data_IF_531229999431
#
_entry.id   IF_531229999431
#
_cell.length_a   1.000
_cell.length_b   1.000
_cell.length_c   1.000
_cell.angle_alpha   90.00
_cell.angle_beta   90.00
_cell.angle_gamma   90.00
#
_symmetry.space_group_name_H-M   'P 1'
#
loop_
_entity.id
_entity.type
_entity.pdbx_description
1 polymer ?
#
# COMPACT_ATOMS: atom_id res chain seq x y z
N UNK A 1 29.43 6.41 0.25
CA UNK A 1 29.53 7.51 -1.37
C UNK A 1 27.73 7.51 -1.43
N UNK A 2 27.72 9.28 -1.36
CA UNK A 2 25.97 8.98 -1.39
C UNK A 2 25.77 8.56 -2.87
N UNK A 3 24.48 8.39 -3.09
CA UNK A 3 23.64 7.57 -4.68
C UNK A 3 23.85 8.55 -5.32
N UNK A 4 24.66 8.47 -6.29
CA UNK A 4 24.59 9.07 -7.49
C UNK A 4 23.61 8.24 -8.71
N UNK A 5 23.39 9.20 -10.02
CA UNK A 5 22.50 8.56 -11.05
C UNK A 5 23.58 6.98 -11.54
N UNK A 6 22.44 6.60 -12.22
CA UNK A 6 22.93 5.42 -12.79
C UNK A 6 23.57 5.73 -14.30
N UNK A 7 24.54 4.45 -14.62
CA UNK A 7 25.17 4.35 -15.76
C UNK A 7 24.80 3.25 -16.13
N UNK A 8 24.85 2.92 -17.79
CA UNK A 8 24.57 1.64 -18.17
C UNK A 8 25.01 0.48 -18.41
N UNK A 9 24.85 -1.01 -18.29
CA UNK A 9 25.52 -2.07 -17.79
C UNK A 9 26.30 -2.69 -19.20
N UNK A 10 27.55 -3.13 -18.82
CA UNK A 10 27.73 -4.31 -20.09
C UNK A 10 28.26 -6.14 -19.07
N UNK A 11 28.30 -6.77 -20.04
CA UNK A 11 27.65 -8.39 -19.67
C UNK A 11 28.11 -9.17 -18.73
N UNK A 12 27.58 -9.73 -17.73
CA UNK A 12 28.24 -10.79 -17.26
C UNK A 12 28.59 -12.27 -17.73
N UNK A 13 30.17 -12.71 -17.27
CA UNK A 13 30.00 -14.08 -17.81
C UNK A 13 29.68 -15.44 -16.62
N UNK A 14 29.28 -16.94 -16.65
CA UNK A 14 28.69 -17.72 -16.19
C UNK A 14 29.46 -18.31 -15.59
N UNK A 15 29.09 -18.62 -13.88
CA UNK A 15 29.39 -20.23 -13.68
C UNK A 15 28.87 -20.37 -12.35
N UNK A 16 27.69 -21.16 -11.96
CA UNK A 16 27.47 -22.78 -12.16
C UNK A 16 27.58 -23.26 -10.89
N UNK A 17 26.66 -24.31 -10.65
CA UNK A 17 26.24 -24.64 -9.21
C UNK A 17 26.67 -26.08 -8.72
N UNK A 18 26.53 -26.59 -7.21
CA UNK A 18 26.49 -27.87 -6.96
C UNK A 18 27.11 -28.38 -5.59
N UNK A 19 27.08 -29.06 -4.42
CA UNK A 19 25.86 -30.28 -4.11
C UNK A 19 26.53 -29.76 -2.54
N UNK A 20 25.43 -30.36 -1.79
CA UNK A 20 24.18 -31.69 -2.12
C UNK A 20 25.08 -32.81 -0.59
N UNK A 21 24.32 -32.61 0.42
CA UNK A 21 24.03 -33.97 1.50
C UNK A 21 22.96 -33.30 2.69
N UNK A 22 22.65 -34.45 2.83
CA UNK A 22 21.40 -35.05 3.69
C UNK A 22 21.42 -35.16 4.97
N UNK A 23 20.51 -35.20 6.07
CA UNK A 23 20.37 -34.75 7.38
C UNK A 23 20.21 -35.90 8.33
N UNK A 24 20.74 -35.63 9.92
CA UNK A 24 20.23 -36.62 11.03
C UNK A 24 19.33 -35.66 11.85
N UNK A 25 18.25 -36.68 12.43
CA UNK A 25 17.16 -36.37 13.01
C UNK A 25 17.36 -36.74 14.73
N UNK A 26 16.89 -35.63 15.47
CA UNK A 26 17.02 -35.01 16.48
C UNK A 26 15.55 -34.23 17.71
N UNK A 27 15.65 -34.11 18.38
CA UNK A 27 13.69 -33.69 19.06
C UNK A 27 13.59 -32.62 19.38
N UNK A 28 12.31 -32.12 18.84
CA UNK A 28 11.76 -31.28 19.06
C UNK A 28 11.80 -30.13 20.16
N UNK A 29 11.73 -28.62 19.82
CA UNK A 29 11.20 -27.98 20.54
C UNK A 29 10.60 -27.17 19.57
N UNK A 30 9.20 -25.95 20.28
CA UNK A 30 8.55 -25.32 19.28
C UNK A 30 9.20 -24.10 18.30
N UNK A 31 9.37 -24.71 16.61
CA UNK A 31 10.36 -23.78 16.12
C UNK A 31 9.08 -23.11 15.26
N UNK A 32 9.21 -21.87 14.86
CA UNK A 32 8.45 -20.70 13.54
C UNK A 32 9.19 -21.31 12.40
N UNK A 33 8.79 -21.26 11.53
CA UNK A 33 9.18 -22.15 10.31
C UNK A 33 10.31 -21.55 9.17
N UNK A 34 11.47 -21.93 9.70
CA UNK A 34 12.48 -21.74 8.54
C UNK A 34 12.34 -21.94 6.95
N UNK A 35 12.71 -20.89 5.99
CA UNK A 35 12.15 -20.97 4.90
C UNK A 35 13.73 -21.97 3.91
N UNK A 36 12.66 -23.17 2.98
CA UNK A 36 13.87 -23.80 2.43
C UNK A 36 13.14 -23.29 0.83
N UNK A 37 14.26 -22.89 0.58
CA UNK A 37 14.72 -22.37 -1.03
C UNK A 37 14.45 -24.14 -2.08
N UNK A 38 13.69 -24.15 -2.82
CA UNK A 38 13.48 -24.72 -4.19
C UNK A 38 12.51 -25.54 -4.41
N UNK A 39 11.31 -24.97 -4.64
CA UNK A 39 10.41 -25.83 -5.93
C UNK A 39 9.22 -24.94 -6.06
N UNK A 40 9.07 -24.36 -7.29
CA UNK A 40 7.93 -23.30 -8.01
C UNK A 40 6.56 -24.00 -7.68
N UNK A 41 5.76 -23.87 -6.25
CA UNK A 41 4.37 -24.16 -6.33
C UNK A 41 4.15 -22.71 -5.80
N UNK A 42 3.17 -22.45 -7.00
CA UNK A 42 2.29 -21.40 -7.08
C UNK A 42 2.04 -20.81 -5.34
N UNK A 43 2.39 -20.11 -4.84
CA UNK A 43 2.29 -19.27 -3.41
C UNK A 43 0.77 -19.28 -3.24
N UNK A 44 0.11 -20.14 -2.26
CA UNK A 44 -1.16 -19.79 -2.40
C UNK A 44 -1.78 -18.47 -1.71
N UNK A 45 -2.87 -18.06 -1.98
CA UNK A 45 -3.26 -16.64 -2.24
C UNK A 45 -3.43 -16.39 -0.33
N UNK A 46 -2.97 -15.33 -0.43
CA UNK A 46 -2.91 -14.99 0.97
C UNK A 46 -4.35 -14.81 1.51
N UNK A 47 -4.45 -14.85 2.98
CA UNK A 47 -5.69 -15.29 3.25
C UNK A 47 -6.26 -13.61 3.79
N UNK A 48 -7.18 -13.06 3.36
CA UNK A 48 -7.93 -12.00 3.11
C UNK A 48 -9.02 -12.01 4.21
N UNK A 49 -9.42 -11.38 5.51
CA UNK A 49 -10.13 -11.57 6.32
C UNK A 49 -11.43 -11.11 6.07
N UNK A 50 -13.06 -11.55 6.76
CA UNK A 50 -13.75 -11.99 6.57
C UNK A 50 -14.86 -11.56 7.44
N UNK A 51 -16.04 -10.79 7.28
CA UNK A 51 -16.77 -10.92 8.67
C UNK A 51 -17.91 -11.78 8.78
N UNK A 52 -17.98 -12.43 10.02
CA UNK A 52 -18.62 -13.84 10.14
C UNK A 52 -20.15 -13.50 9.32
N UNK A 53 -21.06 -12.69 9.35
CA UNK A 53 -22.40 -12.76 8.31
C UNK A 53 -22.06 -12.70 7.12
N UNK A 54 -20.79 -12.45 6.15
CA UNK A 54 -20.13 -13.10 4.97
C UNK A 54 -20.05 -14.24 4.96
N UNK A 55 -19.26 -14.64 6.20
CA UNK A 55 -18.95 -16.24 6.36
C UNK A 55 -20.10 -16.82 6.00
N UNK A 56 -21.51 -16.48 7.32
CA UNK A 56 -22.51 -17.12 6.68
C UNK A 56 -23.20 -17.46 5.47
N UNK A 57 -23.42 -15.89 4.74
CA UNK A 57 -23.89 -16.11 3.40
C UNK A 57 -23.02 -16.76 2.46
N UNK A 58 -21.90 -16.86 2.91
CA UNK A 58 -20.87 -17.53 1.69
C UNK A 58 -21.24 -18.80 1.79
N UNK A 59 -21.32 -19.57 2.49
CA UNK A 59 -21.35 -21.03 3.24
C UNK A 59 -23.26 -21.38 2.71
N UNK A 60 -23.81 -20.87 3.16
CA UNK A 60 -25.37 -20.68 2.29
C UNK A 60 -25.58 -20.80 1.24
N UNK A 61 -24.53 -20.04 0.39
CA UNK A 61 -24.43 -19.89 -1.60
C UNK A 61 -23.83 -20.96 -1.64
N UNK A 62 -22.82 -21.43 -0.81
CA UNK A 62 -21.91 -22.54 -1.37
C UNK A 62 -22.73 -24.07 -1.44
N UNK A 63 -23.33 -23.86 -0.56
CA UNK A 63 -24.64 -25.02 -0.17
C UNK A 63 -25.28 -25.08 -0.89
N UNK A 64 -26.21 -23.84 -1.15
CA UNK A 64 -27.16 -23.63 -2.28
C UNK A 64 -26.60 -24.28 -3.72
N UNK A 65 -25.45 -23.87 -3.87
CA UNK A 65 -24.41 -24.14 -5.28
C UNK A 65 -24.20 -25.55 -5.88
N UNK A 66 -24.76 -26.69 -5.22
CA UNK A 66 -24.51 -28.25 -5.35
C UNK A 66 -24.13 -28.37 -7.25
N UNK A 67 -22.81 -28.82 -7.71
CA UNK A 67 -23.17 -29.69 -8.95
C UNK A 67 -22.27 -28.94 -10.18
N UNK A 68 -22.48 -27.59 -10.35
CA UNK A 68 -22.42 -27.29 -12.11
C UNK A 68 -21.53 -25.76 -11.61
N UNK A 69 -21.72 -24.95 -10.84
CA UNK A 69 -20.75 -23.94 -10.30
C UNK A 69 -19.29 -23.99 -9.40
N UNK A 70 -19.60 -25.50 -9.27
CA UNK A 70 -17.76 -25.78 -8.35
C UNK A 70 -16.88 -25.74 -9.18
N UNK A 71 -17.25 -26.65 -10.37
CA UNK A 71 -15.91 -26.73 -11.41
C UNK A 71 -15.06 -24.89 -12.11
N UNK A 72 -16.41 -23.80 -12.13
CA UNK A 72 -15.92 -22.85 -12.51
C UNK A 72 -15.03 -21.80 -11.35
N UNK A 73 -15.51 -22.51 -10.35
CA UNK A 73 -15.30 -21.08 -9.17
C UNK A 73 -14.49 -21.95 -8.03
N UNK A 74 -13.72 -23.20 -8.59
CA UNK A 74 -12.62 -23.42 -7.61
C UNK A 74 -11.60 -22.32 -6.82
N UNK A 75 -11.99 -21.37 -5.75
CA UNK A 75 -11.61 -21.18 -4.78
C UNK A 75 -11.04 -19.88 -5.29
N UNK A 76 -11.49 -18.80 -6.52
CA UNK A 76 -10.63 -18.24 -7.00
C UNK A 76 -11.59 -17.39 -8.30
N UNK A 77 -12.70 -16.65 -7.32
CA UNK A 77 -13.19 -15.85 -8.04
C UNK A 77 -12.37 -13.76 -8.05
N UNK A 78 -12.42 -13.08 -8.78
CA UNK A 78 -11.64 -12.57 -8.50
C UNK A 78 -12.33 -11.00 -7.84
N UNK A 79 -13.80 -11.32 -8.26
CA UNK A 79 -14.46 -9.87 -7.56
C UNK A 79 -14.93 -10.50 -6.17
N UNK A 80 -14.85 -11.90 -5.56
CA UNK A 80 -14.47 -12.34 -3.84
C UNK A 80 -13.35 -11.49 -3.55
N UNK A 81 -12.66 -11.65 -3.90
CA UNK A 81 -11.08 -11.68 -3.70
C UNK A 81 -11.03 -10.04 -3.41
N UNK A 82 -11.19 -9.02 -4.43
CA UNK A 82 -11.43 -7.64 -4.74
C UNK A 82 -12.68 -7.48 -3.54
N UNK A 83 -13.52 -7.61 -3.39
CA UNK A 83 -14.80 -7.07 -2.20
C UNK A 83 -14.02 -7.71 -0.70
N UNK A 84 -13.63 -8.81 -0.64
CA UNK A 84 -12.56 -9.00 0.70
C UNK A 84 -11.67 -7.67 1.40
N UNK A 85 -10.72 -7.66 0.18
CA UNK A 85 -9.91 -6.75 0.41
C UNK A 85 -10.36 -5.33 0.40
N UNK A 86 -11.33 -5.14 -0.83
CA UNK A 86 -11.96 -3.26 -0.09
C UNK A 86 -12.46 -3.18 1.38
N UNK A 87 -13.34 -4.45 1.61
CA UNK A 87 -13.78 -4.51 3.14
C UNK A 87 -13.01 -4.44 4.21
N UNK A 88 -11.68 -5.28 3.98
CA UNK A 88 -10.63 -5.06 4.93
C UNK A 88 -10.48 -3.41 5.41
N UNK A 89 -10.02 -3.47 3.81
CA UNK A 89 -9.25 -1.96 3.95
C UNK A 89 -9.87 -0.82 4.68
N UNK A 90 -11.76 -1.03 4.30
CA UNK A 90 -12.38 -0.02 5.23
C UNK A 90 -12.90 -0.38 6.71
N UNK A 91 -11.94 -0.95 7.31
CA UNK A 91 -12.11 -1.17 9.10
C UNK A 91 -11.45 -0.48 9.09
N UNK A 92 -12.52 0.19 10.94
CA UNK A 92 -11.49 1.49 11.71
C UNK A 92 -11.16 2.47 11.49
N UNK A 93 -11.81 3.14 9.89
CA UNK A 93 -11.40 4.61 9.90
C UNK A 93 -12.13 5.57 10.62
N UNK A 94 -11.01 6.18 11.01
CA UNK A 94 -11.23 7.32 12.16
C UNK A 94 -11.35 8.86 11.77
N UNK A 95 -10.17 8.46 10.63
CA UNK A 95 -9.26 9.75 9.93
C UNK A 95 -10.51 10.36 8.95
N UNK A 96 -10.84 11.55 9.49
CA UNK A 96 -12.23 12.63 8.71
C UNK A 96 -11.51 12.46 7.34
N UNK A 97 -12.59 11.92 6.21
CA UNK A 97 -12.78 12.03 4.89
C UNK A 97 -12.02 10.97 4.31
N UNK A 98 -10.81 10.16 5.34
CA UNK A 98 -10.40 9.15 4.62
C UNK A 98 -10.93 7.91 4.36
N UNK A 99 -10.99 7.73 2.95
CA UNK A 99 -11.87 6.49 3.07
C UNK A 99 -11.21 5.48 1.74
N UNK A 100 -11.25 4.15 1.45
CA UNK A 100 -10.46 3.43 0.20
C UNK A 100 -11.77 2.72 -0.80
N UNK A 101 -11.52 3.02 -1.94
CA UNK A 101 -12.25 2.80 -2.95
C UNK A 101 -11.44 1.08 -3.93
N UNK A 102 -12.11 0.22 -3.85
CA UNK A 102 -10.93 -0.56 -4.63
C UNK A 102 -11.98 -0.90 -6.09
N UNK A 103 -10.95 -1.35 -7.04
CA UNK A 103 -11.78 -1.60 -8.39
C UNK A 103 -11.19 -2.72 -8.75
N UNK A 104 -11.96 -3.94 -9.62
CA UNK A 104 -11.66 -4.96 -10.57
C UNK A 104 -11.79 -4.51 -11.92
N UNK A 105 -10.38 -4.96 -12.33
CA UNK A 105 -10.66 -4.73 -13.93
C UNK A 105 -10.92 -5.81 -14.99
N UNK A 106 -11.36 -5.66 -16.25
CA UNK A 106 -11.41 -6.29 -17.21
C UNK A 106 -10.72 -7.74 -17.49
N UNK A 107 -9.36 -7.22 -16.77
CA UNK A 107 -8.37 -8.38 -17.19
C UNK A 107 -8.21 -8.76 -15.93
N UNK A 108 -8.80 -8.40 -14.75
CA UNK A 108 -8.69 -9.64 -13.37
C UNK A 108 -7.94 -8.70 -12.76
N UNK A 109 -7.02 -7.47 -12.93
CA UNK A 109 -6.48 -6.77 -12.02
C UNK A 109 -6.99 -6.34 -10.62
N UNK A 110 -6.59 -6.03 -9.70
CA UNK A 110 -7.39 -5.47 -8.29
C UNK A 110 -6.74 -4.07 -8.17
N UNK A 111 -7.07 -2.65 -8.12
CA UNK A 111 -6.60 -1.62 -8.19
C UNK A 111 -7.44 -1.17 -6.94
N UNK A 112 -6.20 -0.25 -5.97
CA UNK A 112 -7.39 0.33 -4.48
C UNK A 112 -6.68 1.98 -4.90
N UNK A 113 -7.37 2.91 -4.56
CA UNK A 113 -7.18 4.07 -4.27
C UNK A 113 -7.81 4.77 -3.09
N UNK A 114 -7.38 5.70 -2.40
CA UNK A 114 -7.91 6.29 -1.41
C UNK A 114 -7.89 7.99 -1.75
N UNK A 115 -8.48 8.61 -0.62
CA UNK A 115 -9.11 9.97 -0.83
C UNK A 115 -8.19 11.04 -0.27
N UNK A 116 -7.14 10.19 0.64
CA UNK A 116 -5.36 11.74 0.76
C UNK A 116 -4.71 11.34 -0.97
N UNK A 117 -4.71 10.33 -1.13
CA UNK A 117 -4.28 10.27 -2.85
C UNK A 117 -2.53 10.17 -2.76
N UNK A 118 -2.06 10.35 -3.72
CA UNK A 118 -0.50 10.29 -4.27
C UNK A 118 0.15 9.29 -3.03
N UNK A 119 -0.07 8.14 -3.57
CA UNK A 119 0.15 6.76 -3.11
C UNK A 119 0.72 7.26 -1.34
N UNK A 120 0.33 7.97 -0.64
CA UNK A 120 -0.16 7.60 1.05
C UNK A 120 -0.84 5.74 1.65
N UNK A 121 -0.52 5.53 2.04
CA UNK A 121 -0.70 4.23 3.00
C UNK A 121 -0.14 4.03 4.73
N UNK A 122 -1.46 3.98 5.20
CA UNK A 122 -1.53 4.40 6.63
C UNK A 122 -0.36 2.89 7.14
N UNK A 123 0.53 3.42 8.31
CA UNK A 123 1.65 2.54 8.83
C UNK A 123 1.11 1.14 8.89
N UNK A 124 -0.25 0.56 9.37
CA UNK A 124 -0.65 -0.25 9.76
C UNK A 124 -1.48 -1.43 8.76
N UNK A 125 -1.42 -0.87 7.11
CA UNK A 125 -1.79 -1.79 6.43
C UNK A 125 -0.55 -2.02 5.14
N UNK A 126 -1.05 -3.23 5.43
CA UNK A 126 -0.47 -4.08 4.04
C UNK A 126 -1.29 -4.16 2.54
N UNK A 127 -0.79 -4.25 1.86
CA UNK A 127 -1.34 -4.59 0.45
C UNK A 127 -1.13 -5.52 0.04
N UNK A 128 -1.58 -6.90 -0.02
CA UNK A 128 -1.73 -7.65 -1.10
C UNK A 128 -0.75 -8.28 -2.11
N UNK A 129 0.19 -8.85 -2.57
CA UNK A 129 1.08 -8.77 -3.74
C UNK A 129 0.55 -8.67 -4.69
N UNK A 130 -0.92 -9.27 -5.03
CA UNK A 130 -1.59 -8.26 -6.44
C UNK A 130 -2.66 -7.65 -6.28
N UNK A 131 -2.41 -6.56 -5.78
CA UNK A 131 -3.23 -5.38 -5.70
C UNK A 131 -2.08 -4.17 -6.43
N UNK A 132 -2.70 -3.05 -6.71
CA UNK A 132 -2.04 -2.39 -7.51
C UNK A 132 -2.56 -0.58 -6.78
N UNK A 133 -1.92 0.15 -6.18
CA UNK A 133 -1.78 1.01 -5.39
C UNK A 133 -2.17 2.27 -7.16
N UNK A 134 -3.67 2.79 -7.29
CA UNK A 134 -3.68 3.51 -8.59
C UNK A 134 -2.83 4.87 -8.69
N UNK A 135 -2.47 5.35 -7.04
CA UNK A 135 -1.82 6.42 -7.02
C UNK A 135 -0.09 6.10 -6.62
N UNK A 136 0.38 5.03 -6.56
CA UNK A 136 1.69 4.65 -6.49
C UNK A 136 2.65 4.96 -7.42
N UNK A 137 1.85 3.83 -8.38
CA UNK A 137 3.12 3.51 -9.78
C UNK A 137 3.32 4.78 -10.82
N UNK A 138 4.93 4.92 -10.91
CA UNK A 138 5.77 5.89 -11.12
C UNK A 138 6.18 5.78 -12.75
N UNK A 139 4.51 5.06 -13.33
CA UNK A 139 4.57 5.15 -14.45
C UNK A 139 3.65 6.11 -15.09
N UNK A 140 2.69 6.34 -14.55
CA UNK A 140 1.23 7.66 -14.70
C UNK A 140 2.43 8.48 -13.82
N UNK A 141 2.63 10.00 -14.85
CA UNK A 141 3.09 10.99 -14.79
C UNK A 141 2.66 11.37 -12.69
N UNK A 142 2.97 12.27 -11.93
CA UNK A 142 2.88 12.99 -10.47
C UNK A 142 1.97 13.73 -10.94
N UNK A 143 2.09 14.95 -11.70
CA UNK A 143 0.78 15.88 -12.16
C UNK A 143 -0.27 15.57 -12.40
N UNK A 144 -0.50 14.13 -12.65
CA UNK A 144 -1.91 13.42 -13.35
C UNK A 144 -2.16 12.99 -12.11
N UNK A 145 -1.75 12.08 -11.09
CA UNK A 145 -1.65 11.28 -10.04
C UNK A 145 -2.39 12.23 -8.95
N UNK A 146 -1.65 13.74 -8.65
CA UNK A 146 -2.30 14.93 -7.83
C UNK A 146 -3.46 15.29 -8.08
N UNK A 147 -3.63 15.46 -9.29
CA UNK A 147 -5.76 15.71 -9.71
C UNK A 147 -6.24 14.79 -9.05
N UNK A 148 -5.88 13.54 -8.40
CA UNK A 148 -7.32 12.88 -8.61
C UNK A 148 -6.62 12.36 -6.97
N UNK A 149 -5.95 13.33 -6.05
CA UNK A 149 -6.32 13.24 -4.96
C UNK A 149 -7.45 13.88 -4.48
N UNK A 150 -7.94 13.53 -3.19
CA UNK A 150 -9.78 14.04 -2.49
C UNK A 150 -10.72 13.13 -3.95
N UNK A 151 -10.49 12.43 -4.46
CA UNK A 151 -11.36 11.90 -5.89
C UNK A 151 -10.76 10.06 -6.14
N UNK A 152 -10.63 9.06 -5.61
CA UNK A 152 -10.42 7.81 -5.47
C UNK A 152 -10.58 7.33 -6.53
N UNK A 153 -12.14 7.66 -6.69
CA UNK A 153 -13.30 6.74 -7.70
C UNK A 153 -12.28 7.16 -9.42
N UNK A 154 -11.59 8.57 -9.47
CA UNK A 154 -11.02 8.77 -10.58
C UNK A 154 -9.86 7.93 -10.89
N UNK A 155 -8.80 8.06 -9.13
CA UNK A 155 -7.67 7.77 -9.65
C UNK A 155 -7.81 6.37 -9.77
N UNK A 156 -8.72 5.23 -10.02
CA UNK A 156 -8.84 4.13 -10.14
C UNK A 156 -9.50 4.47 -11.65
N UNK A 157 -10.22 4.91 -12.45
CA UNK A 157 -10.25 5.25 -13.89
C UNK A 157 -9.37 6.09 -14.51
N UNK A 158 -8.47 6.55 -14.00
CA UNK A 158 -6.81 7.17 -14.79
C UNK A 158 -5.81 5.93 -14.47
N UNK A 159 -5.77 5.02 -13.46
CA UNK A 159 -4.59 3.95 -13.71
C UNK A 159 -5.61 2.78 -14.56
N UNK A 160 -6.29 2.65 -14.57
CA UNK A 160 -7.18 1.76 -15.84
C UNK A 160 -6.78 2.19 -17.22
N UNK A 161 -7.17 3.40 -17.60
CA UNK A 161 -6.81 3.91 -18.94
C UNK A 161 -5.50 4.29 -19.41
N UNK A 162 -4.36 4.16 -18.56
CA UNK A 162 -3.46 4.77 -18.50
C UNK A 162 -2.88 3.08 -18.75
N UNK A 163 -3.21 1.91 -18.19
CA UNK A 163 -2.74 0.59 -18.83
C UNK A 163 -3.66 -0.22 -19.49
N UNK A 164 -4.47 0.89 -20.63
CA UNK A 164 -5.13 0.16 -21.42
C UNK A 164 -6.44 -0.85 -21.02
N UNK A 165 -6.63 -1.17 -19.75
CA UNK A 165 -7.56 -1.67 -19.44
C UNK A 165 -9.02 -0.88 -19.10
N UNK A 166 -10.07 -1.35 -18.47
CA UNK A 166 -11.38 -1.33 -18.42
C UNK A 166 -11.98 -1.47 -17.05
N UNK A 167 -12.82 -0.89 -16.45
CA UNK A 167 -12.92 -1.24 -14.99
C UNK A 167 -14.62 -2.18 -15.16
N UNK A 168 -14.24 -3.44 -14.49
CA UNK A 168 -15.37 -3.87 -14.67
C UNK A 168 -16.18 -3.88 -13.49
N UNK A 169 -15.99 -3.67 -12.33
CA UNK A 169 -16.44 -3.28 -10.86
C UNK A 169 -15.75 -2.35 -9.55
N UNK A 170 -16.26 -1.35 -9.48
CA UNK A 170 -16.02 -0.50 -8.25
C UNK A 170 -16.37 -0.82 -7.03
N UNK A 171 -15.82 -1.02 -6.24
CA UNK A 171 -15.86 -1.92 -4.21
C UNK A 171 -16.35 -0.38 -3.73
N UNK A 172 -16.89 -0.36 -2.77
CA UNK A 172 -17.05 0.55 -2.05
C UNK A 172 -18.64 0.73 -1.06
N UNK A 173 -18.24 1.72 0.11
CA UNK A 173 -19.83 1.63 0.84
C UNK A 173 -20.42 2.59 0.42
N UNK A 174 -21.96 3.17 0.44
CA UNK A 174 -22.87 3.62 -0.28
C UNK A 174 -22.63 5.05 -0.16
N UNK A 175 -21.57 5.69 1.04
CA UNK A 175 -21.56 6.81 1.28
C UNK A 175 -20.32 7.54 0.46
N UNK A 176 -19.71 6.91 -0.01
CA UNK A 176 -18.24 6.63 -0.56
C UNK A 176 -18.57 6.30 -2.59
N UNK A 177 -19.70 6.39 -2.57
CA UNK A 177 -20.64 6.36 -4.26
C UNK A 177 -21.08 7.44 -4.15
N UNK A 178 -21.80 8.35 -3.28
CA UNK A 178 -21.99 9.81 -3.09
C UNK A 178 -22.18 10.67 -4.07
N UNK A 179 -22.21 10.97 -5.30
CA UNK A 179 -22.14 11.84 -6.24
C UNK A 179 -21.06 11.29 -7.38
N UNK A 180 -20.57 10.22 -7.31
CA UNK A 180 -19.31 9.55 -8.16
C UNK A 180 -21.04 8.50 -9.38
N UNK A 181 -20.21 8.41 -10.27
CA UNK A 181 -20.44 7.48 -11.16
C UNK A 181 -19.13 6.89 -11.57
N UNK A 182 -18.49 5.51 -11.16
CA UNK A 182 -17.44 5.11 -11.68
C UNK A 182 -17.16 4.42 -13.09
N UNK A 183 -18.82 5.08 -13.65
CA UNK A 183 -18.61 4.29 -15.13
C UNK A 183 -18.64 2.50 -15.14
N UNK A 184 -17.97 1.95 -14.37
CA UNK A 184 -18.88 0.50 -14.02
C UNK A 184 -19.92 -0.11 -12.90
N UNK A 185 -19.67 -1.52 -12.92
CA UNK A 185 -20.76 -2.10 -11.87
C UNK A 185 -20.42 -1.26 -10.46
N UNK A 186 -21.03 -0.96 -9.94
CA UNK A 186 -20.89 -1.00 -8.65
C UNK A 186 -21.42 -1.81 -7.48
N UNK A 187 -20.55 -2.03 -6.86
CA UNK A 187 -20.74 -3.31 -5.55
C UNK A 187 -20.44 -2.72 -4.31
N UNK A 188 -21.73 -2.81 -3.58
CA UNK A 188 -21.66 -1.85 -2.42
C UNK A 188 -21.48 -2.39 -1.28
N UNK A 189 -20.00 -2.12 -0.39
CA UNK A 189 -20.51 -2.89 0.77
C UNK A 189 -21.34 -2.34 1.82
N UNK A 190 -21.94 -2.93 2.68
CA UNK A 190 -22.65 -2.74 3.95
C UNK A 190 -21.70 -3.12 4.74
N UNK A 191 -22.48 -2.40 6.30
CA UNK A 191 -21.85 -2.74 7.62
C UNK A 191 -21.46 -3.76 7.89
N UNK A 192 -22.39 -5.09 7.11
CA UNK A 192 -22.36 -6.25 7.68
C UNK A 192 -20.64 -7.38 6.93
N UNK A 193 -20.73 -6.38 5.94
CA UNK A 193 -19.41 -7.29 4.86
C UNK A 193 -18.05 -6.67 5.24
N UNK A 194 -18.10 -5.96 6.82
CA UNK A 194 -16.63 -5.35 6.90
C UNK A 194 -16.29 -6.17 8.22
N UNK A 195 -14.85 -6.84 7.86
CA UNK A 195 -14.55 -7.65 9.18
C UNK A 195 -14.20 -7.01 10.44
N UNK A 196 -13.95 -7.36 11.80
CA UNK A 196 -13.78 -7.07 13.18
C UNK A 196 -12.01 -6.41 12.82
N UNK A 197 -11.28 -7.08 12.10
CA UNK A 197 -10.11 -6.85 12.09
C UNK A 197 -9.87 -6.74 10.47
N UNK A 198 -8.67 -5.64 9.69
CA UNK A 198 -8.84 -5.67 8.42
C UNK A 198 -7.40 -5.82 7.98
N UNK A 199 -6.65 -6.46 9.10
CA UNK A 199 -5.29 -6.75 8.97
C UNK A 199 -5.10 -8.28 7.62
N UNK A 200 -4.36 -7.49 6.77
CA UNK A 200 -3.89 -8.46 5.77
C UNK A 200 -2.82 -8.86 5.97
N UNK A 201 -1.65 -9.59 5.03
CA UNK A 201 -0.15 -9.78 5.03
C UNK A 201 -0.17 -9.29 3.27
N UNK A 202 1.11 -8.72 3.11
CA UNK A 202 1.68 -8.11 1.78
C UNK A 202 2.66 -7.59 1.58
N UNK A 203 2.42 -6.22 1.14
CA UNK A 203 3.72 -5.64 1.19
C UNK A 203 3.39 -4.00 1.92
N UNK A 204 4.53 -3.76 2.44
CA UNK A 204 4.51 -2.44 3.19
C UNK A 204 4.17 -1.25 2.86
N UNK A 205 4.45 0.00 3.08
CA UNK A 205 3.72 0.84 2.14
C UNK A 205 5.36 1.76 1.59
N UNK A 206 6.08 0.88 2.46
CA UNK A 206 7.66 1.10 1.83
C UNK A 206 7.65 0.90 0.36
N UNK A 207 7.76 -0.63 0.32
CA UNK A 207 7.65 -1.47 -1.02
C UNK A 207 6.68 -1.28 -1.76
N UNK A 208 5.18 -0.98 -1.67
CA UNK A 208 4.19 -0.23 -2.80
C UNK A 208 4.86 0.97 -3.11
N UNK A 209 5.04 1.98 -2.53
CA UNK A 209 5.73 3.90 -2.72
C UNK A 209 6.96 3.58 -3.43
N UNK A 210 8.01 2.93 -2.78
CA UNK A 210 9.61 2.54 -3.42
C UNK A 210 9.78 1.35 -3.23
N UNK A 211 9.85 0.64 -4.17
CA UNK A 211 10.13 -0.87 -3.99
C UNK A 211 11.78 -0.98 -3.65
N UNK A 212 12.35 -0.05 -4.79
CA UNK A 212 13.69 0.13 -4.95
C UNK A 212 14.74 0.54 -3.47
N UNK A 213 13.75 1.27 -3.09
CA UNK A 213 14.46 1.71 -1.59
C UNK A 213 13.82 0.95 -0.66
N UNK A 214 12.83 0.22 -0.77
CA UNK A 214 12.63 -0.90 0.32
C UNK A 214 13.53 -2.18 0.14
N UNK A 215 13.61 -2.56 -1.13
CA UNK A 215 14.28 -3.55 -1.33
C UNK A 215 15.73 -3.59 -1.02
N UNK A 216 16.51 -2.28 -1.08
CA UNK A 216 17.81 -2.15 -0.41
C UNK A 216 17.90 -2.09 0.86
N UNK A 217 17.02 -1.32 2.18
CA UNK A 217 16.52 -1.71 3.17
C UNK A 217 16.52 -3.04 3.39
N UNK A 218 15.83 -3.54 3.09
CA UNK A 218 15.33 -5.42 3.56
C UNK A 218 17.14 -6.41 3.02
N UNK A 219 17.76 -5.74 1.90
CA UNK A 219 19.12 -6.40 2.06
C UNK A 219 20.30 -6.17 3.27
N UNK A 220 20.44 -5.18 3.51
CA UNK A 220 20.96 -4.06 4.49
C UNK A 220 21.17 -5.07 5.70
N UNK A 221 22.47 -5.35 6.42
CA UNK A 221 22.28 -6.06 7.63
C UNK A 221 22.45 -5.08 8.31
N UNK A 222 21.54 -5.34 9.85
CA UNK A 222 21.42 -5.05 10.73
C UNK A 222 22.83 -4.40 11.36
N UNK A 223 23.62 -4.74 11.41
CA UNK A 223 24.81 -3.57 11.83
C UNK A 223 25.56 -2.72 10.90
N UNK A 224 25.14 -2.64 9.61
CA UNK A 224 24.93 -1.61 8.87
C UNK A 224 23.34 -0.75 8.36
N UNK A 225 22.93 -0.82 9.27
CA UNK A 225 21.68 0.06 9.17
C UNK A 225 22.34 1.63 9.50
N UNK A 226 22.88 2.07 10.37
CA UNK A 226 23.21 3.41 10.57
C UNK A 226 24.00 4.27 9.17
N UNK A 227 24.72 3.19 8.12
CA UNK A 227 25.33 3.73 6.77
C UNK A 227 23.96 4.09 6.23
N UNK A 228 23.03 3.75 5.97
CA UNK A 228 21.60 4.29 5.58
C UNK A 228 21.26 5.47 5.73
N UNK A 229 21.55 5.72 7.03
CA UNK A 229 21.09 7.40 7.24
C UNK A 229 21.95 8.53 7.04
N UNK A 230 21.52 9.78 6.91
CA UNK A 230 22.47 10.97 6.96
C UNK A 230 23.46 11.06 8.13
N UNK A 231 24.26 11.65 8.29
CA UNK A 231 24.91 11.99 9.23
C UNK A 231 24.26 12.61 10.07
N UNK A 232 24.54 12.13 11.51
CA UNK A 232 23.99 12.49 12.62
C UNK A 232 23.94 14.23 12.89
N UNK A 233 23.14 15.28 12.96
CA UNK A 233 23.60 16.68 13.73
C UNK A 233 24.37 16.16 15.27
N UNK A 234 24.83 17.00 15.78
CA UNK A 234 25.81 16.91 16.60
C UNK A 234 25.21 16.96 18.09
N UNK A 235 23.56 17.51 18.19
CA UNK A 235 22.41 17.55 18.65
C UNK A 235 21.92 16.75 18.43
N UNK A 236 21.24 15.60 19.07
CA UNK A 236 20.34 14.54 18.51
C UNK A 236 18.91 15.12 19.46
N UNK A 237 18.65 16.43 19.14
CA UNK A 237 17.25 16.94 20.07
C UNK A 237 15.87 16.34 19.32
N UNK A 238 14.82 15.84 19.54
CA UNK A 238 13.81 15.44 19.17
C UNK A 238 13.14 16.79 18.69
N UNK A 239 12.54 16.47 17.18
CA UNK A 239 12.02 17.56 16.33
C UNK A 239 11.01 18.34 16.93
N UNK A 240 10.89 19.08 17.53
CA UNK A 240 9.21 20.42 17.78
C UNK A 240 8.22 20.02 16.74
N UNK A 241 7.45 19.27 16.96
CA UNK A 241 6.47 18.93 15.54
C UNK A 241 5.60 18.45 16.68
N UNK A 242 4.25 19.19 16.23
CA UNK A 242 2.47 18.82 16.30
C UNK A 242 2.55 17.91 15.05
N UNK A 243 2.77 16.66 14.91
CA UNK A 243 1.72 15.43 14.15
C UNK A 243 0.72 15.34 14.22
N UNK A 244 0.09 15.62 15.51
CA UNK A 244 -1.43 15.74 15.64
C UNK A 244 -2.07 17.12 15.01
N UNK A 245 -1.88 17.95 15.38
CA UNK A 245 -1.99 19.42 14.79
C UNK A 245 -1.92 19.31 12.91
N UNK A 246 -0.84 18.83 12.68
CA UNK A 246 -0.34 18.90 11.21
C UNK A 246 -1.65 17.74 10.49
N UNK A 247 -1.92 16.50 11.24
CA UNK A 247 -2.24 15.90 10.53
C UNK A 247 -4.14 16.46 10.46
N UNK A 248 -4.42 16.53 11.29
CA UNK A 248 -5.74 17.66 11.54
C UNK A 248 -5.90 18.86 10.32
N UNK A 249 -4.74 19.14 9.97
CA UNK A 249 -4.91 20.07 8.74
C UNK A 249 -4.91 19.22 7.53
N UNK A 250 -4.54 18.42 7.47
CA UNK A 250 -4.64 17.20 6.29
C UNK A 250 -5.81 16.80 5.93
N UNK A 251 -6.56 16.67 6.78
CA UNK A 251 -7.72 16.50 6.41
C UNK A 251 -9.22 17.47 6.56
N UNK A 252 -9.10 18.84 7.10
CA UNK A 252 -9.71 20.50 6.97
C UNK A 252 -9.94 20.22 5.15
N UNK A 253 -9.21 19.92 4.27
CA UNK A 253 -9.64 20.21 2.86
C UNK A 253 -10.38 19.23 2.63
N UNK A 254 -10.49 18.40 2.63
CA UNK A 254 -11.98 17.09 2.67
C UNK A 254 -12.89 17.61 3.47
N UNK A 255 -13.07 18.56 4.33
CA UNK A 255 -14.39 18.88 4.66
C UNK A 255 -15.30 19.99 3.70
N UNK A 256 -14.16 20.37 2.66
CA UNK A 256 -14.84 21.45 1.44
C UNK A 256 -14.86 20.59 0.04
N UNK A 257 -16.05 21.91 -0.32
CA UNK A 257 -16.38 21.24 -1.95
C UNK A 257 -15.88 22.33 -2.79
N UNK A 258 -14.74 23.31 -2.53
CA UNK A 258 -14.06 24.09 -3.02
C UNK A 258 -13.62 23.36 -4.49
N UNK A 259 -13.65 23.95 -5.65
CA UNK A 259 -12.60 23.75 -6.69
C UNK A 259 -10.93 23.78 -6.13
N UNK A 260 -10.26 25.04 -5.10
CA UNK A 260 -8.92 24.39 -4.52
C UNK A 260 -8.43 23.45 -3.48
N UNK A 261 -9.87 22.52 -3.35
CA UNK A 261 -9.56 21.84 -2.32
C UNK A 261 -8.67 20.67 -2.48
N UNK A 262 -8.03 20.28 -3.93
CA UNK A 262 -6.97 19.39 -4.21
C UNK A 262 -5.54 20.10 -3.51
N UNK A 263 -5.08 21.06 -4.41
CA UNK A 263 -4.08 22.09 -3.77
C UNK A 263 -3.87 22.20 -2.68
N UNK A 264 -5.00 22.58 -1.64
CA UNK A 264 -4.40 22.92 -0.37
C UNK A 264 -4.59 21.37 0.27
N UNK A 265 -5.05 20.63 0.30
CA UNK A 265 -5.03 19.18 0.74
C UNK A 265 -3.49 19.08 0.29
N UNK A 266 -2.77 18.59 -0.39
CA UNK A 266 -1.60 18.42 -1.53
C UNK A 266 -0.27 19.42 -0.52
N UNK A 267 -0.65 20.85 -0.39
CA UNK A 267 0.03 21.50 0.56
C UNK A 267 0.37 20.89 2.14
N UNK A 268 -1.21 20.46 2.48
CA UNK A 268 -0.87 20.43 3.86
C UNK A 268 -0.28 19.20 3.95
N UNK A 269 -0.15 18.11 3.34
CA UNK A 269 -0.13 16.92 3.45
C UNK A 269 1.69 16.93 3.06
N UNK A 270 2.16 17.63 2.20
CA UNK A 270 3.67 18.09 1.89
C UNK A 270 4.29 18.38 3.40
N UNK A 271 3.80 19.38 4.17
CA UNK A 271 4.44 19.91 5.55
C UNK A 271 4.26 18.97 6.47
N UNK A 272 2.89 17.85 6.35
CA UNK A 272 2.93 16.63 7.36
C UNK A 272 3.83 15.77 7.14
N UNK A 273 3.87 15.32 5.73
CA UNK A 273 5.02 14.82 5.43
C UNK A 273 6.62 14.75 5.92
N UNK A 274 7.05 16.23 5.48
CA UNK A 274 8.42 17.15 6.12
C UNK A 274 8.42 16.75 7.61
N UNK A 275 7.30 17.32 8.33
CA UNK A 275 7.38 16.81 9.96
C UNK A 275 7.62 15.21 10.28
N UNK A 276 6.74 14.22 9.63
CA UNK A 276 6.78 13.16 9.94
C UNK A 276 8.21 12.23 9.90
N UNK A 277 8.78 12.73 8.63
CA UNK A 277 10.39 12.60 7.92
C UNK A 277 11.22 13.21 9.08
N UNK A 278 11.02 14.25 9.74
CA UNK A 278 12.39 14.54 10.60
C UNK A 278 11.75 13.97 11.94
N UNK A 279 10.70 13.40 12.52
CA UNK A 279 10.50 12.33 13.65
C UNK A 279 10.58 11.42 13.49
N UNK A 280 10.94 10.43 12.13
CA UNK A 280 11.18 9.60 11.26
C UNK A 280 12.34 9.02 11.68
N UNK A 281 13.55 9.92 11.30
CA UNK A 281 15.06 10.35 11.36
C UNK A 281 15.30 10.35 12.63
N UNK A 282 14.99 11.08 13.29
CA UNK A 282 14.87 10.93 14.65
C UNK A 282 15.20 9.43 15.44
N UNK A 283 14.10 8.96 15.31
CA UNK A 283 13.51 8.07 15.87
C UNK A 283 14.88 6.32 15.17
N UNK A 284 14.73 6.98 13.85
CA UNK A 284 15.85 6.10 13.47
C UNK A 284 17.43 6.34 13.57
N UNK A 285 17.87 7.56 14.26
CA UNK A 285 19.28 7.95 14.72
C UNK A 285 19.34 7.04 16.23
N UNK A 286 17.99 7.20 17.11
CA UNK A 286 18.27 7.28 18.06
C UNK A 286 17.65 5.32 18.73
N UNK A 287 17.05 4.59 17.74
CA UNK A 287 16.47 3.54 18.30
C UNK A 287 17.87 2.42 18.41
N UNK A 288 17.84 2.24 19.84
CA UNK A 288 18.65 0.45 19.78
C UNK A 288 19.02 -0.51 19.11
N UNK A 289 17.86 -0.88 19.22
CA UNK A 289 17.49 -2.30 18.89
C UNK A 289 17.54 -2.11 17.28
N UNK A 290 17.97 -3.04 16.27
CA UNK A 290 17.87 -3.57 15.18
C UNK A 290 16.20 -3.62 14.25
N UNK A 291 15.73 -4.32 14.86
CA UNK A 291 14.52 -4.53 14.13
C UNK A 291 13.70 -2.98 14.45
N UNK A 292 13.37 -2.65 15.53
CA UNK A 292 13.05 -1.26 15.73
C UNK A 292 13.89 -0.46 14.38
N UNK A 293 14.72 -0.77 14.74
CA UNK A 293 15.54 1.22 13.66
C UNK A 293 15.72 0.78 12.26
N UNK A 294 15.26 -0.80 11.90
CA UNK A 294 14.59 -0.76 10.39
C UNK A 294 13.38 -0.30 10.31
N UNK A 295 12.57 -0.87 11.13
CA UNK A 295 10.98 -0.38 10.84
C UNK A 295 10.97 1.55 10.98
N UNK A 296 11.76 2.18 11.53
CA UNK A 296 12.31 3.49 11.92
C UNK A 296 12.52 4.27 10.48
N UNK A 297 13.72 3.15 9.84
CA UNK A 297 14.65 3.65 8.97
C UNK A 297 13.53 3.75 7.50
N UNK A 298 13.12 2.99 7.50
CA UNK A 298 11.73 2.56 6.37
C UNK A 298 10.76 3.46 6.10
N UNK A 299 9.69 3.98 8.13
CA UNK A 299 9.26 4.81 7.77
C UNK A 299 9.60 6.20 7.42
N UNK A 300 10.86 6.70 7.97
CA UNK A 300 11.61 7.76 7.28
C UNK A 300 11.57 7.52 5.82
N UNK A 301 12.03 7.06 5.01
CA UNK A 301 12.38 6.88 3.91
C UNK A 301 11.30 6.79 3.07
N UNK A 302 9.71 6.22 3.57
CA UNK A 302 8.94 6.08 2.89
C UNK A 302 8.51 8.04 2.95
N UNK A 303 8.31 8.84 4.25
CA UNK A 303 7.92 9.91 4.10
C UNK A 303 8.81 10.97 3.58
N UNK A 304 10.16 10.87 3.52
CA UNK A 304 11.20 10.79 2.60
C UNK A 304 10.11 10.96 0.84
N UNK A 305 10.38 9.76 0.46
CA UNK A 305 9.89 9.90 -0.60
C UNK A 305 8.17 10.12 -1.39
N UNK A 306 7.19 10.06 -0.32
CA UNK A 306 6.03 11.01 -0.20
C UNK A 306 6.19 12.25 -0.14
N UNK A 307 6.82 13.23 0.38
CA UNK A 307 7.29 14.16 0.47
C UNK A 307 7.87 15.02 -0.85
N UNK A 308 8.84 14.37 -1.14
CA UNK A 308 9.57 14.30 -2.84
C UNK A 308 8.37 14.16 -3.63
N UNK A 309 7.22 13.73 -3.88
CA UNK A 309 6.53 13.22 -4.59
C UNK A 309 5.52 14.69 -4.29
N UNK A 310 4.96 14.86 -3.18
CA UNK A 310 3.99 16.13 -2.97
C UNK A 310 4.73 17.22 -3.38
N UNK A 311 5.97 17.61 -3.34
CA UNK A 311 6.68 18.46 -3.70
C UNK A 311 6.77 18.70 -5.62
N UNK A 312 7.40 17.64 -5.79
CA UNK A 312 6.68 17.68 -7.50
C UNK A 312 5.26 17.96 -7.66
N UNK A 313 4.55 17.52 -7.37
CA UNK A 313 3.34 17.73 -7.81
C UNK A 313 2.66 19.05 -7.53
N UNK A 314 2.93 19.62 -6.55
CA UNK A 314 2.78 21.39 -6.48
C UNK A 314 3.30 22.14 -7.09
N UNK A 315 4.61 21.96 -7.65
CA UNK A 315 5.65 22.47 -8.90
C UNK A 315 5.19 22.48 -9.89
N UNK A 316 4.83 21.32 -10.27
CA UNK A 316 4.71 20.90 -12.21
C UNK A 316 2.90 20.66 -11.94
N UNK A 317 2.13 21.68 -11.57
CA UNK A 317 0.74 21.47 -11.57
C UNK A 317 0.22 21.34 -13.36
N UNK A 318 -0.16 20.07 -13.73
CA UNK A 318 -0.59 20.12 -15.14
C UNK A 318 -1.69 20.67 -15.55
N UNK A 319 -2.13 21.59 -16.03
CA UNK A 319 -3.56 22.07 -16.63
C UNK A 319 -3.86 22.81 -15.55
N UNK A 320 -4.00 24.02 -15.05
CA UNK A 320 -4.65 25.28 -14.44
C UNK A 320 -5.52 25.90 -16.35
#
# INVERSE_FOLDING_TARGET
>A
MPLGPPTTPSPAAPVNAGAGATPSVGPAGPAVAATSAGASAAAAPTPVPVSAARAERDAIATAASAGALRRQNRGNDPTQLARRIAAALNVGLFDFGFYWVTALTTEGSIVVANSYGIGYIPANVLLPEQVHMATAGESIPVGERARWATYPVLSLQGWARHHGERLRAVIATEDQFEGFDPGAAKIILHPDDIPEDGTMQGRTRLEVLAPKPAAKLAATRDERLTDLLPPAQSELNPPENDLAMSWFEVSKPLMSRSAGRVRAHLEAMSAYAEQAMGSALHKAQTQPEFRAQRAAIADWVYWQHQHSILAEALENPVGE
#
